data_IF_203376271899
#
_entry.id   IF_203376271899
#
_cell.length_a   1.000
_cell.length_b   1.000
_cell.length_c   1.000
_cell.angle_alpha   90.00
_cell.angle_beta   90.00
_cell.angle_gamma   90.00
#
_symmetry.space_group_name_H-M   'P 1'
#
loop_
_entity.id
_entity.type
_entity.pdbx_description
1 polymer ?
#
# COMPACT_ATOMS: atom_id res chain seq x y z
N UNK A 1 9.37 -20.85 -1.41
CA UNK A 1 8.38 -20.48 -2.62
C UNK A 1 9.08 -20.75 -4.13
N UNK A 2 8.29 -21.59 -4.87
CA UNK A 2 9.08 -21.66 -6.37
C UNK A 2 9.08 -20.03 -6.98
N UNK A 3 9.91 -19.60 -7.86
CA UNK A 3 10.23 -17.98 -8.73
C UNK A 3 8.65 -18.28 -8.94
N UNK A 4 8.08 -19.04 -10.03
CA UNK A 4 6.49 -18.79 -10.51
C UNK A 4 5.09 -18.06 -9.94
N UNK A 5 5.51 -18.81 -8.61
CA UNK A 5 4.61 -18.65 -7.81
C UNK A 5 4.68 -16.50 -6.71
N UNK A 6 6.15 -16.65 -6.88
CA UNK A 6 6.48 -14.83 -6.26
C UNK A 6 5.74 -13.92 -7.65
N UNK A 7 6.16 -14.63 -8.94
CA UNK A 7 5.37 -13.93 -9.80
C UNK A 7 3.97 -13.66 -9.91
N UNK A 8 3.38 -14.67 -10.21
CA UNK A 8 1.94 -14.72 -9.73
C UNK A 8 1.52 -13.70 -9.02
N UNK A 9 1.36 -13.96 -7.84
CA UNK A 9 1.62 -13.30 -6.15
C UNK A 9 1.67 -11.49 -6.55
N UNK A 10 3.00 -11.56 -6.87
CA UNK A 10 3.44 -10.31 -7.07
C UNK A 10 2.53 -9.43 -8.29
N UNK A 11 2.04 -10.26 -9.62
CA UNK A 11 1.10 -9.69 -10.58
C UNK A 11 -0.39 -9.48 -9.75
N UNK A 12 -0.86 -10.29 -9.40
CA UNK A 12 -1.81 -10.63 -8.48
C UNK A 12 -1.96 -9.08 -7.50
N UNK A 13 -1.05 -8.91 -6.74
CA UNK A 13 -0.78 -7.87 -5.24
C UNK A 13 -0.90 -6.43 -6.51
N UNK A 14 -0.33 -6.56 -7.77
CA UNK A 14 0.03 -5.20 -8.26
C UNK A 14 -1.45 -4.96 -9.06
N UNK A 15 -2.15 -5.57 -9.50
CA UNK A 15 -3.41 -5.54 -10.15
C UNK A 15 -4.10 -5.30 -9.10
N UNK A 16 -4.34 -6.12 -8.45
CA UNK A 16 -5.81 -6.02 -6.98
C UNK A 16 -5.44 -4.29 -6.07
N UNK A 17 -4.42 -4.02 -5.92
CA UNK A 17 -3.73 -2.96 -5.09
C UNK A 17 -4.21 -1.44 -5.77
N UNK A 18 -4.36 -1.32 -7.03
CA UNK A 18 -5.01 -0.21 -7.26
C UNK A 18 -6.33 -0.21 -7.24
N UNK A 19 -7.35 -1.67 -7.23
CA UNK A 19 -8.06 -1.42 -7.48
C UNK A 19 -8.90 -1.62 -6.10
N UNK A 20 -10.36 -1.06 -5.39
CA UNK A 20 -10.62 -0.94 -4.68
C UNK A 20 -11.29 -2.71 -3.83
N UNK A 21 -10.77 -3.34 -3.76
CA UNK A 21 -10.87 -4.95 -3.96
C UNK A 21 -10.31 -6.22 -2.93
N UNK A 22 -9.93 -5.22 -2.11
CA UNK A 22 -8.96 -5.72 -0.94
C UNK A 22 -7.57 -6.70 -1.53
N UNK A 23 -6.80 -6.05 -1.41
CA UNK A 23 -5.41 -6.92 -2.14
C UNK A 23 -5.10 -7.96 -1.22
N UNK A 24 -5.14 -7.46 -0.28
CA UNK A 24 -4.64 -8.43 1.11
C UNK A 24 -5.41 -10.09 1.20
N UNK A 25 -6.38 -9.95 0.99
CA UNK A 25 -7.27 -11.10 0.79
C UNK A 25 -7.11 -11.59 -0.38
N UNK A 26 -6.99 -11.34 -1.75
CA UNK A 26 -6.61 -11.91 -2.48
C UNK A 26 -5.35 -12.62 -2.57
N UNK A 27 -4.10 -11.54 -1.82
CA UNK A 27 -2.54 -12.52 -1.35
C UNK A 27 -2.73 -13.85 -0.50
N UNK A 28 -3.74 -13.71 -0.23
CA UNK A 28 -4.16 -15.15 1.36
C UNK A 28 -5.08 -16.31 0.75
N UNK A 29 -6.20 -15.63 -0.06
CA UNK A 29 -6.94 -16.63 -0.66
C UNK A 29 -6.54 -17.19 -2.11
N UNK A 30 -5.25 -16.47 -2.76
CA UNK A 30 -4.85 -17.29 -3.91
C UNK A 30 -3.51 -18.66 -3.81
N UNK A 31 -3.07 -18.52 -2.72
CA UNK A 31 -1.65 -19.42 -2.49
C UNK A 31 -3.26 -20.41 -1.96
N UNK A 32 -4.18 -20.23 -1.04
CA UNK A 32 -4.89 -21.22 0.01
C UNK A 32 -5.81 -21.95 -1.23
N UNK A 33 -6.31 -21.16 -2.36
CA UNK A 33 -6.86 -21.88 -3.52
C UNK A 33 -6.22 -22.96 -3.83
N UNK A 34 -5.11 -22.67 -4.27
CA UNK A 34 -3.88 -22.92 -5.17
C UNK A 34 -3.20 -23.96 -4.23
N UNK A 35 -3.84 -24.33 -3.73
CA UNK A 35 -2.69 -25.36 -2.29
C UNK A 35 -1.29 -25.11 -2.19
N UNK A 36 -1.38 -24.02 -2.69
CA UNK A 36 0.48 -22.97 -2.36
C UNK A 36 0.76 -22.86 -0.60
N UNK A 37 1.96 -22.76 -0.42
CA UNK A 37 2.34 -22.61 0.95
C UNK A 37 2.25 -20.79 1.30
N UNK A 38 1.24 -20.62 2.36
CA UNK A 38 1.05 -19.29 2.73
C UNK A 38 2.84 -18.89 2.67
N UNK A 39 3.28 -17.68 2.18
CA UNK A 39 4.00 -16.69 1.61
C UNK A 39 4.82 -15.94 2.99
N UNK A 40 3.82 -15.33 3.77
CA UNK A 40 3.52 -15.43 4.83
C UNK A 40 4.06 -13.68 5.09
N UNK A 41 3.41 -12.67 6.35
CA UNK A 41 3.18 -11.61 6.57
C UNK A 41 4.63 -10.61 5.61
N UNK A 42 6.40 -11.05 5.96
CA UNK A 42 7.20 -10.96 4.89
C UNK A 42 6.96 -10.38 3.80
N UNK A 43 6.81 -11.34 2.89
CA UNK A 43 6.58 -11.07 1.53
C UNK A 43 5.25 -10.32 1.08
N UNK A 44 4.29 -10.49 2.06
CA UNK A 44 3.28 -9.33 1.72
C UNK A 44 3.58 -8.20 1.76
N UNK A 45 4.52 -7.65 3.32
CA UNK A 45 5.14 -5.93 3.22
C UNK A 45 6.01 -5.86 2.12
N UNK A 46 6.60 -7.06 1.60
CA UNK A 46 7.83 -6.36 0.62
C UNK A 46 6.85 -6.41 -0.64
N UNK A 47 5.88 -6.95 -1.05
CA UNK A 47 4.86 -6.89 -2.00
C UNK A 47 4.34 -5.33 -1.95
N UNK A 48 3.78 -5.02 -0.97
CA UNK A 48 3.50 -3.43 -0.52
C UNK A 48 4.71 -2.06 -1.02
N UNK A 49 5.76 -2.60 -0.42
CA UNK A 49 6.78 -2.01 -0.81
C UNK A 49 6.96 -1.57 -2.27
N UNK A 50 7.22 -2.79 -3.01
CA UNK A 50 7.17 -2.86 -4.37
C UNK A 50 6.22 -1.57 -4.94
N UNK A 51 4.57 -1.69 -4.46
CA UNK A 51 3.30 -0.89 -4.99
C UNK A 51 3.44 0.57 -4.77
N UNK A 52 4.63 0.41 -3.29
CA UNK A 52 4.34 1.97 -2.96
C UNK A 52 5.73 2.83 -3.60
N UNK A 53 6.97 1.90 -4.03
CA UNK A 53 8.17 2.17 -4.58
C UNK A 53 7.51 2.57 -6.26
N UNK A 54 6.60 2.20 -6.73
CA UNK A 54 6.05 2.04 -8.42
C UNK A 54 5.03 3.73 -7.92
N UNK A 55 4.24 3.92 -7.28
CA UNK A 55 3.71 4.97 -6.58
C UNK A 55 4.89 6.25 -6.54
N UNK A 56 5.50 5.71 -5.64
CA UNK A 56 6.79 7.28 -6.02
C UNK A 56 7.24 7.55 -6.68
N UNK A 57 8.04 6.59 -7.82
CA UNK A 57 8.65 6.86 -8.73
C UNK A 57 7.39 7.56 -10.35
N UNK A 58 6.31 7.03 -9.90
CA UNK A 58 5.03 7.77 -10.91
C UNK A 58 5.25 9.07 -10.84
N UNK A 59 4.47 9.48 -9.32
CA UNK A 59 4.41 10.49 -8.85
C UNK A 59 5.30 11.27 -8.66
N UNK A 60 6.37 10.82 -8.91
CA UNK A 60 7.83 11.73 -8.59
C UNK A 60 8.11 13.22 -8.25
N UNK A 61 7.61 13.62 -9.48
CA UNK A 61 7.33 15.43 -9.59
C UNK A 61 6.22 15.86 -8.82
N UNK A 62 5.36 15.40 -8.73
CA UNK A 62 4.35 15.79 -7.45
C UNK A 62 4.45 15.65 -5.79
N UNK A 63 5.54 14.69 -5.65
CA UNK A 63 5.82 14.68 -4.52
C UNK A 63 7.12 15.65 -4.27
N UNK A 64 7.92 16.01 -5.44
CA UNK A 64 8.93 16.97 -5.29
C UNK A 64 8.07 18.81 -5.22
N UNK A 65 6.57 18.58 -5.93
CA UNK A 65 6.07 19.56 -5.83
C UNK A 65 5.39 20.12 -4.26
N UNK A 66 5.12 18.92 -3.83
CA UNK A 66 3.84 18.63 -2.62
C UNK A 66 5.23 19.07 -1.29
N UNK A 67 6.45 18.57 -1.31
CA UNK A 67 7.62 19.10 -0.68
C UNK A 67 8.45 20.46 -0.74
N UNK A 68 8.27 20.83 -1.60
CA UNK A 68 8.50 22.49 -1.73
C UNK A 68 7.82 22.96 -1.29
N UNK A 69 6.32 22.81 -1.49
CA UNK A 69 5.13 24.08 -0.97
C UNK A 69 5.10 23.64 0.48
N UNK A 70 4.81 22.38 0.97
CA UNK A 70 5.14 22.68 2.52
C UNK A 70 6.53 23.60 3.28
N UNK A 71 7.43 23.25 2.87
CA UNK A 71 8.91 24.24 3.07
C UNK A 71 8.92 25.68 2.48
N UNK A 72 7.63 26.11 2.11
CA UNK A 72 7.38 27.29 1.53
C UNK A 72 7.99 27.74 0.31
N UNK A 73 8.28 26.91 -0.63
CA UNK A 73 9.08 27.47 -1.60
C UNK A 73 7.99 26.97 -2.77
N UNK A 74 7.77 27.74 -4.01
CA UNK A 74 6.62 28.09 -4.67
C UNK A 74 7.67 27.40 -6.17
N UNK A 75 7.18 26.47 -6.71
CA UNK A 75 7.82 25.85 -8.19
C UNK A 75 7.14 26.22 -9.50
N UNK A 76 7.18 27.17 -10.10
CA UNK A 76 6.94 27.84 -11.13
C UNK A 76 6.37 27.06 -12.38
N UNK A 77 6.48 26.04 -12.40
CA UNK A 77 6.54 25.10 -13.55
C UNK A 77 5.25 23.93 -13.55
N UNK A 78 4.94 23.65 -12.35
CA UNK A 78 3.98 22.48 -11.77
C UNK A 78 2.87 22.78 -11.94
N UNK A 79 2.07 21.46 -11.86
CA UNK A 79 0.48 21.57 -11.53
C UNK A 79 0.09 22.78 -10.76
N UNK A 80 -0.98 23.26 -11.22
CA UNK A 80 -1.90 24.67 -10.43
C UNK A 80 -2.61 24.04 -9.29
N UNK A 81 -3.29 22.94 -9.79
CA UNK A 81 -3.68 22.28 -8.63
C UNK A 81 -3.46 22.03 -7.21
N UNK A 82 -2.11 21.29 -7.46
CA UNK A 82 -1.30 21.42 -6.47
C UNK A 82 -1.10 22.61 -5.99
N UNK A 83 -0.37 23.55 -6.65
CA UNK A 83 0.10 25.06 -5.76
C UNK A 83 -0.96 25.65 -5.27
N UNK A 84 -2.90 25.23 -5.65
CA UNK A 84 -3.08 26.31 -4.57
C UNK A 84 -3.43 25.40 -3.51
N UNK A 85 -2.69 24.18 -3.32
CA UNK A 85 -3.08 23.96 -2.04
C UNK A 85 -1.57 23.58 -1.28
N UNK A 86 -0.87 24.44 -0.42
CA UNK A 86 0.33 24.32 0.32
C UNK A 86 0.95 23.19 1.38
N UNK A 87 -0.50 23.19 2.19
CA UNK A 87 -0.86 22.78 2.76
C UNK A 87 -1.29 20.86 2.79
N UNK A 88 -1.42 20.54 1.23
CA UNK A 88 -2.12 19.39 0.89
C UNK A 88 -1.01 18.61 1.83
N UNK A 89 0.45 18.15 2.09
CA UNK A 89 1.35 17.26 2.59
C UNK A 89 1.02 17.06 3.89
N UNK A 90 1.31 18.26 4.19
CA UNK A 90 0.35 18.20 6.06
C UNK A 90 -0.76 17.40 6.45
N UNK A 91 -1.51 17.95 5.74
CA UNK A 91 -2.87 17.50 5.83
C UNK A 91 -3.13 15.70 5.36
N UNK A 92 -2.30 15.27 4.66
CA UNK A 92 -1.82 14.12 4.36
C UNK A 92 -1.07 13.83 5.56
N UNK A 93 -0.10 14.14 5.75
CA UNK A 93 0.72 13.21 6.50
C UNK A 93 -0.08 13.05 7.81
N UNK A 94 -1.24 14.23 8.25
CA UNK A 94 -1.82 14.45 9.30
C UNK A 94 -2.71 13.21 9.14
N UNK A 95 -3.53 13.12 8.30
CA UNK A 95 -4.79 11.99 8.19
C UNK A 95 -4.06 10.60 7.97
N UNK A 96 -2.92 10.31 7.97
CA UNK A 96 -2.13 9.08 7.49
C UNK A 96 -1.72 8.57 9.27
N UNK A 97 -1.71 9.54 10.18
CA UNK A 97 -1.25 9.53 11.22
C UNK A 97 -2.17 8.49 12.65
N UNK A 98 -3.47 8.40 12.40
CA UNK A 98 -3.95 7.28 12.58
C UNK A 98 -3.78 6.09 12.18
N UNK A 99 -3.97 6.31 11.07
CA UNK A 99 -3.72 4.65 10.13
C UNK A 99 -2.40 3.88 10.55
N UNK A 100 -1.31 4.27 11.02
CA UNK A 100 0.11 4.49 11.49
C UNK A 100 -0.08 4.06 12.92
N UNK A 101 -0.81 4.82 13.94
CA UNK A 101 -0.76 4.82 15.20
C UNK A 101 -1.60 2.90 15.38
N UNK A 102 -2.69 3.04 14.63
CA UNK A 102 -3.59 2.08 14.68
C UNK A 102 -2.89 0.81 14.59
N UNK A 103 -2.17 0.60 13.27
CA UNK A 103 -1.27 -0.54 12.52
C UNK A 103 -0.34 -1.06 13.90
N UNK A 104 0.41 -0.19 14.23
CA UNK A 104 1.42 0.14 15.34
C UNK A 104 0.75 -0.65 16.61
N UNK A 105 -0.58 -0.54 17.29
CA UNK A 105 -0.91 -0.82 17.95
C UNK A 105 -1.49 -2.20 18.33
N UNK A 106 -2.15 -2.40 16.52
CA UNK A 106 -2.96 -3.80 16.17
C UNK A 106 -2.07 -4.98 15.61
N UNK A 107 -0.80 -4.26 15.77
CA UNK A 107 0.26 -5.20 14.43
C UNK A 107 0.38 -7.25 14.88
N UNK A 108 0.45 -6.98 16.64
CA UNK A 108 -0.05 -8.60 17.20
C UNK A 108 -1.27 -9.43 16.07
N UNK A 109 -2.02 -8.69 16.68
CA UNK A 109 -3.62 -9.32 16.13
C UNK A 109 -3.81 -9.10 14.95
N UNK A 110 -2.98 -8.84 13.94
CA UNK A 110 -2.85 -8.27 12.48
C UNK A 110 -2.37 -9.78 12.53
N UNK A 111 -1.27 -9.70 12.50
CA UNK A 111 -0.09 -11.52 12.45
C UNK A 111 -0.72 -12.65 12.83
N UNK A 112 -1.77 -12.56 13.50
CA UNK A 112 -2.46 -14.07 13.97
C UNK A 112 -3.95 -13.60 13.73
N UNK A 113 -4.72 -13.17 13.68
CA UNK A 113 -6.18 -13.41 14.15
C UNK A 113 -7.43 -12.82 12.79
N UNK A 114 -6.38 -11.67 11.92
CA UNK A 114 -6.87 -11.53 11.00
C UNK A 114 -6.15 -12.65 9.58
N UNK A 115 -5.28 -13.33 10.34
CA UNK A 115 -4.71 -14.10 8.66
C UNK A 115 -5.60 -15.48 8.64
N UNK A 116 -7.18 -15.69 9.51
CA UNK A 116 -7.82 -16.70 9.03
C UNK A 116 -8.24 -16.34 7.50
N UNK A 117 -8.06 -17.55 7.04
CA UNK A 117 -8.76 -17.19 5.29
C UNK A 117 -10.52 -16.91 5.45
N UNK A 118 -11.14 -17.91 6.48
CA UNK A 118 -12.48 -18.01 6.43
C UNK A 118 -12.42 -15.76 6.76
N UNK A 119 -12.22 -15.62 7.60
CA UNK A 119 -12.26 -13.95 8.05
C UNK A 119 -12.26 -13.27 7.09
N UNK A 120 -10.86 -13.13 6.52
CA UNK A 120 -10.41 -12.83 5.04
C UNK A 120 -11.56 -12.62 3.83
N UNK A 121 -11.96 -13.90 4.14
CA UNK A 121 -12.89 -14.22 2.63
C UNK A 121 -14.01 -13.28 3.24
N UNK A 122 -14.69 -13.57 4.39
CA UNK A 122 -15.93 -12.39 5.07
C UNK A 122 -16.18 -10.85 4.32
N UNK A 123 -14.75 -10.26 4.78
CA UNK A 123 -14.37 -8.79 4.48
C UNK A 123 -14.32 -8.52 3.36
N UNK A 124 -14.33 -9.46 1.56
CA UNK A 124 -13.74 -9.07 0.52
C UNK A 124 -15.31 -8.35 -0.38
#
# INVERSE_FOLDING_TARGET
MPLYQAVVLAILQSLTEFLPISSTAHLALAPWLLGWRDPGLTYDIALHLGTVAALAAYFFRDWLQLTAQALGRRLTKNDPELAANPRLLWLLALASAPVGLTGYLFKDYAESAWRNPLLMGSML
#
